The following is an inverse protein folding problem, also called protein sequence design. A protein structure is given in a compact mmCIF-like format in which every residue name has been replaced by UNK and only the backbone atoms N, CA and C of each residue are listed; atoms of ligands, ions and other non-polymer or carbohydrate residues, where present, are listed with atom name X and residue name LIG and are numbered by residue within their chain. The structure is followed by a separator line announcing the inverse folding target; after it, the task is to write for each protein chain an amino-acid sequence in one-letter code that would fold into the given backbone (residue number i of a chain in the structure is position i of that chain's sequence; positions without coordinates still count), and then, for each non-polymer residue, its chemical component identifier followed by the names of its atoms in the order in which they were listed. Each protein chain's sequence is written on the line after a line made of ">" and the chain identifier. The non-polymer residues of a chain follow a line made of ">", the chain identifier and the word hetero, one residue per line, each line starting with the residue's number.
data_IF_982078215634
#
_entry.id   IF_982078215634
#
_cell.length_a   1.000
_cell.length_b   1.000
_cell.length_c   1.000
_cell.angle_alpha   90.00
_cell.angle_beta   90.00
_cell.angle_gamma   90.00
#
_symmetry.space_group_name_H-M   'P 1'
#
loop_
_entity.id
_entity.type
_entity.pdbx_description
1 polymer ?
#
# COMPACT_ATOMS: atom_id res chain seq x y z
N UNK A 1 7.35 -13.44 -0.62
CA UNK A 1 9.30 -12.95 -0.69
C UNK A 1 9.03 -11.34 -0.08
N UNK A 2 10.25 -10.87 1.00
CA UNK A 2 9.77 -9.66 0.97
C UNK A 2 9.88 -8.66 0.21
N UNK A 3 9.63 -7.37 0.49
CA UNK A 3 9.39 -6.15 -1.06
C UNK A 3 10.39 -5.63 -0.99
N UNK A 4 11.30 -5.05 0.19
CA UNK A 4 12.24 -4.23 0.54
C UNK A 4 12.98 -3.95 -0.52
N UNK A 5 13.71 -4.72 -1.39
CA UNK A 5 15.04 -4.65 -2.17
C UNK A 5 13.89 -4.24 -3.44
N UNK A 6 12.43 -4.67 -3.42
CA UNK A 6 12.05 -4.05 -4.85
C UNK A 6 11.24 -2.63 -4.68
N UNK A 7 11.19 -2.17 -3.54
CA UNK A 7 10.42 -0.73 -2.86
C UNK A 7 11.27 0.63 -3.56
N UNK A 8 10.14 1.15 -4.52
CA UNK A 8 10.52 2.35 -5.04
C UNK A 8 11.25 3.69 -4.08
N UNK A 9 10.96 3.34 -2.77
CA UNK A 9 11.70 4.08 -1.53
C UNK A 9 13.07 3.62 -1.21
N UNK A 10 13.40 2.61 -2.11
CA UNK A 10 14.92 2.31 -1.35
C UNK A 10 15.75 3.23 -2.00
N UNK A 11 16.87 4.03 -1.08
CA UNK A 11 17.74 4.94 -2.10
C UNK A 11 18.50 4.44 -2.85
N UNK A 12 19.18 2.95 -2.64
CA UNK A 12 20.70 2.80 -3.27
C UNK A 12 19.50 1.44 -4.75
N UNK A 13 18.99 2.56 -6.05
CA UNK A 13 18.41 1.85 -6.59
C UNK A 13 19.68 0.98 -7.58
N UNK A 14 20.82 1.36 -7.35
CA UNK A 14 22.01 0.80 -8.41
C UNK A 14 22.76 -0.23 -7.95
N UNK A 15 22.25 -0.95 -7.19
CA UNK A 15 22.62 -2.91 -6.71
C UNK A 15 21.81 -3.29 -5.60
N UNK A 16 20.60 -3.65 -6.13
CA UNK A 16 19.39 -4.04 -5.23
C UNK A 16 19.99 -5.32 -4.94
N UNK A 17 20.71 -6.33 -6.14
CA UNK A 17 21.33 -7.46 -5.49
C UNK A 17 22.06 -7.58 -4.34
N UNK A 18 22.72 -6.77 -4.04
CA UNK A 18 23.31 -6.50 -3.02
C UNK A 18 22.09 -6.50 -1.08
N UNK A 19 21.05 -6.61 -1.86
CA UNK A 19 20.12 -6.67 -0.33
C UNK A 19 20.02 -7.83 -0.29
N UNK A 20 20.04 -8.46 1.50
CA UNK A 20 20.14 -9.49 1.99
C UNK A 20 19.17 -10.00 1.08
N UNK A 21 17.75 -9.89 1.41
CA UNK A 21 16.46 -10.44 0.64
C UNK A 21 16.75 -10.61 -0.33
N UNK A 22 17.63 -9.89 -1.32
CA UNK A 22 17.42 -10.49 -2.54
C UNK A 22 17.56 -11.56 -3.12
N UNK A 23 17.51 -12.61 -2.40
CA UNK A 23 17.93 -14.19 -2.61
C UNK A 23 16.81 -15.06 -2.19
N UNK A 24 15.88 -14.32 -1.38
CA UNK A 24 14.60 -14.53 -0.48
C UNK A 24 13.90 -15.50 -1.63
N UNK A 25 13.61 -14.78 -2.69
CA UNK A 25 12.65 -15.77 -3.79
C UNK A 25 13.23 -17.12 -4.74
N UNK A 26 14.44 -16.88 -4.48
CA UNK A 26 15.37 -17.89 -5.03
C UNK A 26 15.02 -19.16 -4.01
N UNK A 27 15.19 -19.06 -2.22
CA UNK A 27 14.56 -19.94 -1.49
C UNK A 27 13.42 -20.27 -1.41
N UNK A 28 12.50 -19.47 -2.46
CA UNK A 28 11.25 -19.54 -2.43
C UNK A 28 10.92 -20.83 -3.32
N UNK A 29 11.56 -20.33 -4.78
CA UNK A 29 11.74 -21.61 -5.86
C UNK A 29 12.16 -22.75 -5.27
N UNK A 30 13.18 -23.01 -4.57
CA UNK A 30 13.85 -23.87 -3.85
C UNK A 30 12.84 -24.86 -2.84
N UNK A 31 12.22 -23.97 -1.91
CA UNK A 31 10.90 -24.84 -1.30
C UNK A 31 9.97 -25.51 -1.73
N UNK A 32 9.18 -24.67 -3.47
CA UNK A 32 8.53 -25.33 -4.12
C UNK A 32 8.87 -26.20 -4.79
N UNK A 33 9.97 -26.53 -4.96
CA UNK A 33 10.76 -27.86 -5.52
C UNK A 33 10.76 -28.70 -4.67
N UNK A 34 11.34 -28.64 -3.50
CA UNK A 34 10.93 -29.39 -2.43
C UNK A 34 9.79 -30.10 -1.81
N UNK A 35 8.87 -29.24 -1.66
CA UNK A 35 7.65 -29.24 -1.22
C UNK A 35 6.74 -29.87 -2.23
N UNK A 36 7.17 -29.66 -3.70
CA UNK A 36 5.79 -30.20 -4.84
C UNK A 36 4.46 -29.50 -4.57
N UNK A 37 4.33 -28.28 -4.13
CA UNK A 37 2.81 -28.22 -3.85
C UNK A 37 2.11 -27.94 -5.53
N UNK A 38 0.60 -28.67 -5.00
CA UNK A 38 -0.65 -28.54 -6.60
C UNK A 38 -0.45 -27.07 -7.24
N UNK A 39 -0.45 -25.78 -6.03
CA UNK A 39 -0.49 -24.74 -6.03
C UNK A 39 0.72 -23.73 -5.77
N UNK A 40 0.73 -22.82 -6.51
CA UNK A 40 1.79 -21.96 -5.75
C UNK A 40 1.22 -20.42 -6.36
N UNK A 41 0.72 -19.72 -5.23
CA UNK A 41 0.44 -18.18 -5.28
C UNK A 41 1.34 -17.65 -4.79
N UNK A 42 1.47 -15.82 -5.39
CA UNK A 42 2.34 -14.95 -4.92
C UNK A 42 2.21 -13.83 -5.12
N UNK A 43 2.30 -13.07 -3.87
CA UNK A 43 2.29 -11.56 -3.82
C UNK A 43 3.22 -10.38 -3.66
N UNK A 44 3.28 -9.52 -4.32
CA UNK A 44 4.85 -8.96 -4.31
C UNK A 44 4.67 -7.23 -4.68
N UNK A 45 5.07 -6.41 -4.60
CA UNK A 45 5.30 -5.05 -5.50
C UNK A 45 5.68 -5.45 -7.20
N UNK A 46 5.17 -4.22 -7.59
CA UNK A 46 4.99 -4.36 -9.52
C UNK A 46 6.79 -4.21 -9.46
N UNK A 47 7.01 -3.71 -8.96
CA UNK A 47 8.88 -3.30 -9.52
C UNK A 47 9.42 -4.68 -9.90
N UNK A 48 9.10 -6.11 -8.79
CA UNK A 48 9.49 -7.11 -8.88
C UNK A 48 9.65 -7.90 -10.25
N UNK A 49 8.36 -7.81 -10.86
CA UNK A 49 8.89 -8.35 -12.26
C UNK A 49 9.65 -7.89 -13.49
N UNK A 50 10.52 -6.57 -13.20
CA UNK A 50 10.98 -6.27 -13.93
C UNK A 50 12.61 -6.67 -13.34
N UNK A 51 12.33 -7.78 -12.79
CA UNK A 51 13.95 -8.22 -11.63
C UNK A 51 14.14 -9.26 -12.72
N UNK A 52 15.26 -9.21 -12.59
CA UNK A 52 15.85 -10.74 -13.31
C UNK A 52 15.76 -12.02 -12.20
N UNK A 53 15.73 -11.72 -10.55
CA UNK A 53 14.89 -12.48 -9.66
C UNK A 53 13.47 -13.21 -10.21
N UNK A 54 12.67 -12.43 -10.57
CA UNK A 54 11.70 -12.93 -11.00
C UNK A 54 11.79 -13.57 -12.43
N UNK A 55 12.25 -13.67 -12.95
CA UNK A 55 12.09 -14.42 -14.20
C UNK A 55 12.83 -15.42 -13.93
N UNK A 56 14.12 -15.60 -13.33
CA UNK A 56 14.59 -17.15 -12.73
C UNK A 56 13.53 -17.86 -11.94
N UNK A 57 12.99 -16.73 -10.98
CA UNK A 57 11.65 -17.64 -10.56
C UNK A 57 10.65 -18.45 -11.26
N UNK A 58 10.37 -17.69 -11.95
CA UNK A 58 9.00 -17.73 -13.15
C UNK A 58 9.75 -19.14 -14.18
N UNK A 59 11.04 -18.81 -14.62
CA UNK A 59 11.65 -20.10 -15.09
C UNK A 59 11.83 -21.68 -14.51
N UNK A 60 12.00 -21.42 -12.79
CA UNK A 60 12.01 -22.22 -12.47
C UNK A 60 10.50 -23.18 -11.89
N UNK A 61 9.45 -22.37 -12.11
CA UNK A 61 8.29 -23.09 -11.59
C UNK A 61 7.67 -23.37 -12.80
N UNK A 62 7.84 -23.16 -14.08
CA UNK A 62 7.86 -23.46 -15.67
C UNK A 62 8.77 -24.88 -15.61
N UNK A 63 10.29 -25.00 -15.41
CA UNK A 63 11.30 -26.14 -15.78
C UNK A 63 10.21 -27.31 -14.39
N UNK A 64 9.43 -27.30 -13.75
CA UNK A 64 9.10 -27.77 -12.23
C UNK A 64 7.81 -28.61 -12.95
N UNK A 65 7.10 -28.07 -14.13
CA UNK A 65 5.37 -28.26 -14.19
C UNK A 65 4.84 -27.61 -14.69
N UNK A 66 5.17 -26.32 -13.74
CA UNK A 66 3.86 -25.72 -13.44
C UNK A 66 3.54 -24.74 -14.53
N UNK A 67 1.91 -24.47 -15.25
CA UNK A 67 1.35 -23.57 -15.75
C UNK A 67 1.57 -22.32 -14.93
N UNK A 68 2.10 -21.08 -15.40
CA UNK A 68 2.59 -20.12 -14.59
C UNK A 68 1.67 -18.91 -15.40
N UNK A 69 0.99 -17.97 -14.26
CA UNK A 69 0.54 -16.78 -15.04
C UNK A 69 0.89 -15.57 -13.72
N UNK A 70 0.99 -14.73 -14.31
CA UNK A 70 1.01 -13.57 -13.27
C UNK A 70 0.49 -12.34 -14.67
N UNK A 71 0.08 -10.97 -13.60
CA UNK A 71 0.25 -9.50 -14.07
C UNK A 71 0.26 -8.53 -12.76
N UNK A 72 0.39 -7.30 -13.24
CA UNK A 72 -0.15 -6.33 -11.94
C UNK A 72 -1.27 -6.12 -12.07
N UNK A 73 -2.16 -5.98 -10.63
CA UNK A 73 -3.60 -5.67 -10.52
C UNK A 73 -3.46 -4.55 -9.82
N UNK A 74 -4.49 -3.84 -9.78
CA UNK A 74 -4.73 -2.69 -8.85
C UNK A 74 -6.27 -2.77 -8.66
N UNK A 75 -5.87 -2.73 -6.75
CA UNK A 75 -7.23 -3.62 -5.85
C UNK A 75 -8.45 -2.71 -5.86
N UNK A 76 -8.42 -1.20 -6.60
CA UNK A 76 -9.27 -0.63 -6.79
C UNK A 76 -10.30 -0.71 -7.92
N UNK A 77 -9.97 -1.68 -8.86
CA UNK A 77 -10.43 -2.27 -9.81
C UNK A 77 -11.33 -3.50 -10.00
N UNK A 78 -10.87 -3.58 -8.41
CA UNK A 78 -12.06 -5.08 -8.00
C UNK A 78 -13.25 -4.48 -6.45
N UNK A 79 -12.89 -3.65 -6.51
CA UNK A 79 -13.99 -2.63 -5.13
C UNK A 79 -13.28 -2.34 -4.23
N UNK A 80 -12.28 -2.72 -3.79
CA UNK A 80 -11.40 -2.11 -2.76
C UNK A 80 -10.98 -0.45 -2.64
N UNK A 81 -11.77 0.56 -2.42
CA UNK A 81 -11.22 1.85 -1.93
C UNK A 81 -10.20 1.96 -2.09
N UNK A 82 -9.45 1.50 -2.37
CA UNK A 82 -7.70 1.78 -2.12
C UNK A 82 -7.28 1.71 -3.44
N UNK A 83 -5.95 2.78 -3.97
CA UNK A 83 -5.59 2.24 -4.81
C UNK A 83 -4.03 1.61 -4.71
N UNK A 84 -3.90 0.27 -4.92
CA UNK A 84 -2.92 -0.56 -4.62
C UNK A 84 -3.01 -1.59 -5.76
N UNK A 85 -1.55 -1.39 -6.72
CA UNK A 85 -1.18 -1.92 -7.63
C UNK A 85 0.08 -2.94 -6.62
N UNK A 86 -0.72 -4.14 -7.10
CA UNK A 86 0.51 -5.50 -6.81
C UNK A 86 0.93 -6.46 -7.64
N UNK A 87 2.02 -6.90 -7.84
CA UNK A 87 2.06 -7.99 -8.79
C UNK A 87 1.87 -9.43 -8.28
N UNK A 88 1.05 -10.31 -9.10
CA UNK A 88 0.18 -11.62 -8.87
C UNK A 88 0.63 -12.81 -9.10
N UNK A 89 1.26 -13.52 -8.99
CA UNK A 89 1.49 -15.06 -9.79
C UNK A 89 0.85 -15.91 -9.37
N UNK A 90 -0.40 -16.70 -10.07
CA UNK A 90 -0.16 -18.15 -9.96
C UNK A 90 -0.15 -18.89 -10.70
N UNK A 91 0.29 -19.93 -9.98
CA UNK A 91 0.98 -21.19 -10.68
C UNK A 91 0.48 -22.50 -10.47
N UNK A 92 0.02 -23.57 -11.13
CA UNK A 92 -0.75 -24.60 -11.05
C UNK A 92 0.03 -26.22 -11.75
N UNK A 93 -0.20 -27.09 -11.44
CA UNK A 93 0.61 -28.14 -11.78
C UNK A 93 -0.31 -29.02 -12.85
N UNK A 94 -1.88 -28.86 -12.48
CA UNK A 94 -2.85 -29.21 -13.37
C UNK A 94 -3.36 -28.54 -14.27
N UNK A 95 -4.13 -27.40 -13.98
CA UNK A 95 -4.32 -26.19 -14.92
C UNK A 95 -3.92 -25.03 -14.92
N UNK A 96 -3.82 -24.30 -16.16
CA UNK A 96 -3.63 -22.97 -15.89
C UNK A 96 -4.76 -21.86 -15.31
N UNK A 97 -4.28 -21.25 -14.45
CA UNK A 97 -5.56 -20.62 -13.86
C UNK A 97 -5.68 -18.89 -14.44
N UNK A 98 -6.40 -18.50 -14.48
CA UNK A 98 -7.09 -17.54 -14.90
C UNK A 98 -7.36 -16.53 -14.13
N UNK A 99 -6.58 -15.31 -14.27
CA UNK A 99 -7.22 -14.11 -12.92
C UNK A 99 -8.39 -13.80 -13.54
N UNK A 100 -9.35 -13.50 -12.34
CA UNK A 100 -10.73 -12.49 -12.59
C UNK A 100 -10.59 -11.29 -13.38
N UNK A 101 -11.71 -10.91 -13.70
CA UNK A 101 -11.38 -9.77 -14.93
C UNK A 101 -12.07 -8.48 -13.93
N UNK A 102 -11.55 -7.18 -13.65
CA UNK A 102 -12.18 -6.29 -12.85
C UNK A 102 -13.43 -6.23 -12.75
N UNK A 103 -13.76 -6.52 -11.79
CA UNK A 103 -15.36 -6.63 -11.63
C UNK A 103 -16.14 -4.65 -11.21
N UNK A 104 -15.05 -3.68 -11.06
CA UNK A 104 -15.25 -2.54 -11.56
C UNK A 104 -14.83 -1.45 -12.32
N UNK A 105 -15.46 -0.51 -13.18
CA UNK A 105 -15.50 -0.28 -14.58
C UNK A 105 -14.91 1.34 -13.40
N UNK A 106 -15.84 1.94 -12.21
CA UNK A 106 -15.33 2.90 -11.67
C UNK A 106 -14.82 2.52 -10.19
N UNK A 107 -13.94 3.36 -9.55
CA UNK A 107 -13.62 2.64 -8.24
C UNK A 107 -14.44 3.38 -7.50
N UNK A 108 -14.51 2.46 -6.03
CA UNK A 108 -15.07 2.63 -5.24
C UNK A 108 -14.67 3.96 -4.05
N UNK A 109 -14.85 4.73 -4.30
CA UNK A 109 -14.21 6.31 -3.61
C UNK A 109 -14.62 6.71 -1.96
N UNK A 110 -13.77 7.01 -1.50
CA UNK A 110 -13.28 7.25 0.00
C UNK A 110 -15.18 7.60 0.45
N UNK A 111 -15.66 8.46 0.12
CA UNK A 111 -17.36 8.87 0.20
C UNK A 111 -18.14 7.68 -0.04
N UNK A 112 -18.07 6.81 -0.67
CA UNK A 112 -19.08 5.81 -0.74
C UNK A 112 -18.33 4.49 0.35
N UNK A 113 -17.29 4.65 0.56
CA UNK A 113 -16.69 3.68 1.78
C UNK A 113 -16.42 4.39 3.18
N UNK A 114 -16.52 5.26 3.43
CA UNK A 114 -16.72 5.95 5.12
C UNK A 114 -18.25 6.94 5.23
N UNK A 115 -18.17 7.92 4.09
CA UNK A 115 -18.84 8.93 4.19
C UNK A 115 -20.17 8.59 5.11
N UNK A 116 -20.46 7.73 5.21
CA UNK A 116 -21.98 7.37 6.01
C UNK A 116 -21.74 7.08 7.81
N UNK A 117 -20.42 6.87 7.76
CA UNK A 117 -19.70 6.80 9.36
C UNK A 117 -20.25 7.58 10.03
N UNK A 118 -20.77 7.24 11.23
CA UNK A 118 -21.11 8.78 12.75
C UNK A 118 -19.51 9.44 12.77
N UNK A 119 -19.71 10.77 13.09
CA UNK A 119 -18.84 11.53 13.39
C UNK A 119 -17.95 10.81 14.50
N UNK A 120 -17.07 11.05 14.73
CA UNK A 120 -15.65 10.75 15.70
C UNK A 120 -14.62 12.06 15.81
N UNK A 121 -14.02 12.30 17.22
CA UNK A 121 -12.44 13.16 16.87
C UNK A 121 -11.74 12.18 17.17
N UNK A 122 -10.60 12.98 16.98
CA UNK A 122 -9.17 12.16 17.38
C UNK A 122 -8.99 11.38 18.90
N UNK A 123 -9.04 10.04 19.03
CA UNK A 123 -8.81 9.70 20.09
C UNK A 123 -10.32 9.22 20.71
N UNK A 124 -11.04 9.11 20.26
CA UNK A 124 -12.13 8.76 20.67
C UNK A 124 -13.32 7.40 19.95
N UNK A 125 -14.30 6.62 20.50
CA UNK A 125 -14.22 5.37 20.16
C UNK A 125 -15.92 5.25 19.92
N UNK A 126 -16.34 4.80 18.68
CA UNK A 126 -17.86 4.59 18.79
C UNK A 126 -18.41 3.57 19.58
N UNK A 127 -19.78 4.29 20.29
CA UNK A 127 -20.58 3.43 21.85
C UNK A 127 -20.91 1.87 20.60
N UNK A 128 -21.59 1.84 19.70
CA UNK A 128 -21.86 1.01 19.01
C UNK A 128 -21.09 -0.14 18.18
N UNK A 129 -20.50 0.57 17.33
CA UNK A 129 -19.30 0.29 16.35
C UNK A 129 -17.56 0.07 17.09
N UNK A 130 -17.60 -1.35 17.69
CA UNK A 130 -16.47 -1.11 18.53
C UNK A 130 -14.97 -1.31 17.35
N UNK A 131 -15.21 -0.84 15.93
CA UNK A 131 -14.09 -1.24 15.03
C UNK A 131 -13.83 0.28 15.24
N UNK A 132 -14.89 1.17 15.24
CA UNK A 132 -15.10 2.38 14.01
C UNK A 132 -14.24 3.27 16.12
N UNK A 133 -12.96 3.10 16.17
CA UNK A 133 -11.78 4.03 16.92
C UNK A 133 -11.06 4.87 16.29
N UNK A 134 -10.60 5.32 16.87
CA UNK A 134 -9.70 6.94 16.89
C UNK A 134 -8.29 6.72 17.36
N UNK A 135 -6.87 6.44 17.22
CA UNK A 135 -6.18 7.16 17.75
C UNK A 135 -6.22 8.75 18.26
N UNK A 136 -5.59 8.81 19.47
CA UNK A 136 -5.22 10.02 19.65
C UNK A 136 -4.30 10.82 19.10
N UNK A 137 -4.45 12.16 18.88
CA UNK A 137 -3.23 12.97 18.27
C UNK A 137 -1.96 13.75 18.73
N UNK A 138 -1.04 14.16 18.63
CA UNK A 138 -0.56 14.87 19.87
C UNK A 138 -1.40 16.60 19.35
N UNK A 139 -1.11 17.15 20.17
CA UNK A 139 -1.87 18.89 20.02
C UNK A 139 -0.78 19.51 19.02
N UNK A 140 0.60 19.22 18.62
CA UNK A 140 0.86 19.95 16.95
C UNK A 140 0.66 18.74 15.83
N UNK A 141 0.29 17.64 16.03
CA UNK A 141 0.00 16.98 14.47
C UNK A 141 -1.67 17.32 14.87
N UNK A 142 -2.64 17.55 16.15
CA UNK A 142 -4.37 18.16 15.71
C UNK A 142 -3.88 19.56 15.10
N UNK A 143 -2.68 20.68 15.27
CA UNK A 143 -2.93 21.87 14.62
C UNK A 143 -2.58 21.66 13.12
N UNK A 144 -1.57 20.69 12.83
CA UNK A 144 -1.26 19.77 11.35
C UNK A 144 -2.17 19.66 9.96
N UNK A 145 -2.99 18.79 10.87
CA UNK A 145 -4.47 18.49 10.29
C UNK A 145 -5.46 19.29 10.02
N UNK A 146 -5.45 20.10 10.64
CA UNK A 146 -6.72 21.34 10.62
C UNK A 146 -5.81 22.57 10.22
N UNK A 147 -5.04 22.55 9.36
CA UNK A 147 -4.37 23.07 8.35
C UNK A 147 -3.98 22.57 7.00
N UNK A 148 -4.36 21.47 6.97
CA UNK A 148 -4.80 20.61 5.89
C UNK A 148 -6.28 20.69 4.93
N UNK A 149 -5.45 20.73 4.03
CA UNK A 149 -6.92 20.53 2.72
C UNK A 149 -7.25 19.33 2.77
N UNK A 150 -8.24 18.65 2.03
CA UNK A 150 -8.94 17.84 1.54
C UNK A 150 -8.05 17.42 0.52
N UNK A 151 -7.33 16.33 0.15
CA UNK A 151 -6.22 16.01 -0.96
C UNK A 151 -5.42 16.45 -0.97
N UNK A 152 -4.57 17.86 0.38
CA UNK A 152 -3.95 18.14 0.40
C UNK A 152 -2.83 17.73 0.63
N UNK A 153 -1.55 18.27 1.05
CA UNK A 153 -0.34 17.76 2.07
C UNK A 153 0.07 18.93 3.09
N UNK A 154 1.09 18.40 3.79
CA UNK A 154 2.17 19.72 4.39
C UNK A 154 2.48 20.77 4.02
N UNK A 155 2.43 21.22 2.32
CA UNK A 155 2.55 22.15 1.54
C UNK A 155 1.88 23.65 2.53
N UNK A 156 0.00 23.03 2.64
CA UNK A 156 -0.64 23.75 2.82
C UNK A 156 -0.27 24.36 4.40
N UNK A 157 0.51 23.81 4.86
CA UNK A 157 0.72 24.27 6.53
C UNK A 157 1.46 25.74 6.61
N UNK A 158 1.09 26.77 6.92
CA UNK A 158 2.13 27.61 7.73
C UNK A 158 3.97 27.26 8.09
N UNK A 159 4.34 27.96 8.18
CA UNK A 159 6.08 27.27 8.06
C UNK A 159 6.12 27.07 9.42
N UNK A 160 5.55 27.74 10.49
CA UNK A 160 5.78 27.21 11.83
C UNK A 160 5.24 25.98 12.05
N UNK A 161 5.00 25.16 11.68
CA UNK A 161 3.82 23.92 11.51
C UNK A 161 4.66 23.00 10.79
N UNK A 162 5.50 23.20 9.12
CA UNK A 162 6.31 22.43 8.69
C UNK A 162 7.99 21.61 9.13
N UNK A 163 7.60 20.46 8.97
CA UNK A 163 9.02 19.71 9.62
C UNK A 163 10.59 19.89 8.87
N UNK A 164 11.10 20.34 10.08
CA UNK A 164 12.79 20.88 9.39
C UNK A 164 13.02 19.56 8.39
N UNK A 165 12.82 18.43 8.50
CA UNK A 165 13.20 17.51 7.35
C UNK A 165 12.21 18.08 6.22
N UNK A 166 10.84 18.45 6.06
CA UNK A 166 10.86 19.03 5.20
C UNK A 166 10.96 20.71 4.47
N UNK A 167 11.95 21.57 5.28
CA UNK A 167 12.40 22.06 4.78
C UNK A 167 13.75 21.76 3.70
N UNK A 168 14.37 20.54 3.85
CA UNK A 168 15.40 20.45 3.07
C UNK A 168 14.97 20.40 1.59
N UNK A 169 15.82 20.79 0.75
CA UNK A 169 15.82 20.31 -0.71
C UNK A 169 15.51 18.58 -0.93
N UNK A 170 16.19 17.66 -0.25
CA UNK A 170 15.39 16.32 -0.65
C UNK A 170 13.89 15.65 -0.21
N UNK A 171 14.04 16.70 1.08
CA UNK A 171 12.40 16.48 1.72
C UNK A 171 11.34 17.41 1.01
N UNK A 172 11.28 18.51 0.63
CA UNK A 172 10.91 19.01 0.18
C UNK A 172 9.26 18.69 -0.96
N UNK A 173 10.20 17.67 -1.98
CA UNK A 173 9.18 16.76 -2.78
C UNK A 173 8.65 15.80 -2.24
N UNK A 174 8.83 15.43 -1.21
CA UNK A 174 8.22 14.70 -0.58
C UNK A 174 7.04 14.71 -0.04
N UNK A 175 5.46 14.74 -0.78
CA UNK A 175 4.13 14.79 -0.16
C UNK A 175 3.13 13.74 -0.04
N UNK A 176 4.12 12.41 0.27
CA UNK A 176 3.14 11.02 0.32
C UNK A 176 2.74 11.29 1.98
N UNK A 177 2.90 12.11 3.04
CA UNK A 177 2.58 11.54 4.19
C UNK A 177 1.97 12.96 4.56
N UNK A 178 1.59 13.14 6.10
CA UNK A 178 1.16 14.59 6.33
C UNK A 178 -0.37 15.24 4.95
N UNK A 179 -0.96 13.85 4.96
CA UNK A 179 -1.91 14.45 4.32
C UNK A 179 -3.66 14.38 4.63
N UNK A 180 -4.61 14.66 4.32
CA UNK A 180 -5.75 14.28 4.00
C UNK A 180 -6.26 13.63 2.42
N UNK A 181 -7.11 12.71 3.04
CA UNK A 181 -7.77 11.76 1.51
C UNK A 181 -8.65 12.95 0.78
N UNK A 182 -9.02 12.55 -0.21
CA UNK A 182 -10.19 12.91 -0.65
C UNK A 182 -11.31 12.19 -0.67
N UNK A 183 -12.82 12.96 -0.85
CA UNK A 183 -13.95 12.11 -0.75
C UNK A 183 -13.66 11.50 -2.25
N UNK A 184 -13.68 12.16 -3.38
CA UNK A 184 -13.89 11.78 -4.75
C UNK A 184 -13.03 10.83 -5.13
N UNK A 185 -12.02 10.69 -4.62
CA UNK A 185 -11.11 9.86 -5.48
C UNK A 185 -11.26 8.23 -3.80
N UNK A 186 -9.83 7.42 -4.95
CA UNK A 186 -9.89 6.26 -3.94
C UNK A 186 -8.66 6.30 -2.59
N UNK A 187 -8.93 5.84 -1.62
CA UNK A 187 -7.70 5.98 -0.43
C UNK A 187 -5.92 5.80 -1.22
N UNK A 188 -4.95 6.51 -0.77
CA UNK A 188 -3.81 6.10 -1.24
C UNK A 188 -3.64 4.29 -0.24
N UNK A 189 -2.57 4.08 -1.05
CA UNK A 189 -1.86 2.71 -0.07
C UNK A 189 -1.80 2.71 1.07
N UNK A 190 -2.68 2.03 1.98
CA UNK A 190 -3.25 1.67 2.98
C UNK A 190 -1.25 1.07 3.74
N UNK A 191 -0.50 1.82 4.74
CA UNK A 191 0.57 1.08 5.32
C UNK A 191 0.07 0.04 6.58
N UNK A 192 0.82 -0.68 6.90
CA UNK A 192 0.64 -1.13 8.60
C UNK A 192 0.73 -0.21 9.96
N UNK A 193 1.45 0.90 9.62
CA UNK A 193 1.26 1.98 10.55
C UNK A 193 0.38 3.39 10.23
N UNK A 194 -0.90 2.89 9.62
CA UNK A 194 -1.64 3.96 8.73
C UNK A 194 -2.33 4.67 9.71
N UNK A 195 -2.29 4.34 11.46
CA UNK A 195 -2.64 5.16 12.86
C UNK A 195 -2.17 5.92 12.86
N UNK A 196 -1.16 6.28 12.30
CA UNK A 196 0.53 7.47 12.35
C UNK A 196 0.09 8.68 11.31
N UNK A 197 -0.69 10.07 12.07
CA UNK A 197 -0.41 11.00 10.70
C UNK A 197 0.05 11.06 10.04
N UNK A 198 1.51 10.97 10.40
CA UNK A 198 2.98 11.40 9.28
C UNK A 198 3.21 10.32 8.96
N UNK A 199 2.56 8.95 9.08
CA UNK A 199 2.96 7.81 7.79
C UNK A 199 2.64 7.65 6.83
N UNK A 200 1.60 8.76 6.28
CA UNK A 200 0.64 8.63 5.10
C UNK A 200 0.04 9.49 5.03
N UNK A 201 -0.45 9.74 3.66
CA UNK A 201 -1.92 10.68 3.60
C UNK A 201 -3.35 10.06 3.91
N UNK A 202 -3.29 9.56 4.80
CA UNK A 202 -4.48 9.10 5.78
C UNK A 202 -5.38 10.24 6.61
N UNK A 203 -5.44 11.28 6.81
CA UNK A 203 -6.28 12.13 7.09
C UNK A 203 -7.67 12.39 6.41
N UNK A 204 -8.39 11.93 7.87
CA UNK A 204 -9.84 11.76 7.02
C UNK A 204 -10.20 13.41 6.05
N UNK A 205 -11.06 13.22 5.62
CA UNK A 205 -11.27 14.48 4.37
C UNK A 205 -11.63 15.47 4.95
N UNK A 206 -12.91 15.44 5.68
CA UNK A 206 -13.10 16.53 6.87
C UNK A 206 -12.75 16.61 8.40
N UNK A 207 -12.68 15.25 9.27
CA UNK A 207 -12.46 15.68 10.54
C UNK A 207 -11.15 15.50 10.81
N UNK A 208 -10.83 15.72 11.90
CA UNK A 208 -9.16 15.93 12.46
C UNK A 208 -9.01 14.69 12.85
N UNK A 209 -9.25 13.44 12.40
CA UNK A 209 -8.58 12.75 12.69
C UNK A 209 -7.57 11.65 11.55
N UNK A 210 -6.33 10.89 11.70
CA UNK A 210 -5.99 9.67 10.95
C UNK A 210 -6.89 8.44 10.83
N UNK A 211 -6.97 7.98 9.72
CA UNK A 211 -7.83 6.80 9.25
C UNK A 211 -7.29 5.73 10.27
N UNK A 212 -7.98 5.21 10.89
CA UNK A 212 -8.36 3.85 11.60
C UNK A 212 -8.98 2.64 10.73
N UNK A 213 -10.07 3.14 10.40
CA UNK A 213 -11.21 2.01 10.00
C UNK A 213 -10.76 1.77 8.27
N UNK A 214 -10.81 -0.17 8.28
CA UNK A 214 -10.94 -0.44 7.16
C UNK A 214 -11.88 -1.63 7.42
#
# INVERSE_FOLDING_TARGET
>A
APCQPFSRHQKDKKDRSKHKDWKLLYQFGRLVDEVKPHIVSMENVPELENEKVFSDFVGTLTRLGYNVTYKVVNAADYGVPQRRKRLLLLASKKKKISFIQPTHQQPVTVREAIGNLPPIGAGENNAIDRLHITSSLSALNLQRIQHSMPGGSWHDWPDNLVLNCHKKEKGHTYTSVYGRMCWEDVAPTITTQFTGYGTGRFGHPEQDLSLIHI
#
